data_IF_692909299432
#
_entry.id   IF_692909299432
#
_cell.length_a   1.000
_cell.length_b   1.000
_cell.length_c   1.000
_cell.angle_alpha   90.00
_cell.angle_beta   90.00
_cell.angle_gamma   90.00
#
_symmetry.space_group_name_H-M   'P 1'
#
loop_
_entity.id
_entity.type
_entity.pdbx_description
1 polymer ?
#
# COMPACT_ATOMS: atom_id res chain seq x y z
N UNK A 1 12.75 20.67 18.04
CA UNK A 1 12.83 19.38 17.00
C UNK A 1 11.48 19.40 17.85
N UNK A 2 10.57 19.05 17.06
CA UNK A 2 9.08 18.75 17.58
C UNK A 2 9.43 17.00 17.90
N UNK A 3 9.56 16.94 19.60
CA UNK A 3 9.82 15.52 20.30
C UNK A 3 7.69 14.61 19.94
N UNK A 4 7.93 14.52 18.63
CA UNK A 4 7.17 12.92 18.63
C UNK A 4 7.70 11.75 17.98
N UNK A 5 6.92 10.34 18.32
CA UNK A 5 6.97 9.08 18.53
C UNK A 5 6.97 9.06 16.98
N UNK A 6 6.32 10.34 16.24
CA UNK A 6 5.72 9.36 14.67
C UNK A 6 7.93 9.80 13.93
N UNK A 7 8.43 10.54 14.50
CA UNK A 7 9.70 10.80 13.80
C UNK A 7 11.16 9.90 14.11
N UNK A 8 10.65 8.54 15.11
CA UNK A 8 11.49 7.57 15.27
C UNK A 8 10.97 6.75 13.60
N UNK A 9 9.10 6.73 12.70
CA UNK A 9 9.26 6.07 12.16
C UNK A 9 9.36 7.00 10.60
N UNK A 10 9.45 7.71 10.74
CA UNK A 10 9.03 8.56 9.58
C UNK A 10 10.74 9.18 9.06
N UNK A 11 10.31 9.17 7.32
CA UNK A 11 11.81 9.36 6.74
C UNK A 11 12.66 10.56 7.25
N UNK A 12 13.79 10.68 7.12
CA UNK A 12 15.20 11.80 7.09
C UNK A 12 14.86 12.94 6.39
N UNK A 13 14.44 12.85 5.42
CA UNK A 13 13.97 13.48 4.42
C UNK A 13 12.63 14.61 4.58
N UNK A 14 12.67 15.21 4.66
CA UNK A 14 11.92 16.47 5.08
C UNK A 14 10.92 16.45 4.29
N UNK A 15 10.74 16.77 2.67
CA UNK A 15 9.94 16.57 2.17
C UNK A 15 8.92 15.36 1.94
N UNK A 16 9.73 14.32 1.85
CA UNK A 16 8.85 12.85 2.27
C UNK A 16 8.34 13.05 3.57
N UNK A 17 8.98 13.55 4.49
CA UNK A 17 7.58 13.12 6.09
C UNK A 17 7.13 14.14 5.56
N UNK A 18 7.19 15.54 5.28
CA UNK A 18 6.08 16.10 5.62
C UNK A 18 4.84 15.77 4.76
N UNK A 19 5.08 15.45 3.28
CA UNK A 19 3.63 14.71 2.53
C UNK A 19 3.62 13.87 3.12
N UNK A 20 4.14 12.52 3.94
CA UNK A 20 3.02 11.45 4.88
C UNK A 20 2.38 12.09 5.63
N UNK A 21 2.67 12.90 6.96
CA UNK A 21 2.06 13.45 7.25
C UNK A 21 1.23 13.96 7.12
N UNK A 22 1.01 14.36 5.84
CA UNK A 22 -0.50 15.30 5.18
C UNK A 22 -1.20 14.12 4.79
N UNK A 23 -0.98 13.29 4.36
CA UNK A 23 -1.43 12.04 3.42
C UNK A 23 -1.82 11.13 4.39
N UNK A 24 -1.64 11.05 6.16
CA UNK A 24 -2.08 10.94 7.57
C UNK A 24 -3.30 11.30 7.87
N UNK A 25 -2.80 12.50 7.70
CA UNK A 25 -3.68 13.77 8.64
C UNK A 25 -5.29 14.02 7.41
N UNK A 26 -5.24 13.30 6.19
CA UNK A 26 -5.95 13.60 5.13
C UNK A 26 -7.11 12.49 5.18
N UNK A 27 -6.34 11.03 5.82
CA UNK A 27 -6.64 9.88 5.79
C UNK A 27 -7.86 9.80 7.38
N UNK A 28 -7.00 10.40 8.38
CA UNK A 28 -7.55 10.65 9.64
C UNK A 28 -8.99 11.70 9.43
N UNK A 29 -8.98 12.31 8.57
CA UNK A 29 -10.34 13.33 8.50
C UNK A 29 -11.21 12.49 7.45
N UNK A 30 -10.65 11.83 6.59
CA UNK A 30 -11.72 10.63 5.82
C UNK A 30 -12.06 9.85 6.70
N UNK A 31 -11.61 9.14 7.49
CA UNK A 31 -11.91 8.11 8.21
C UNK A 31 -12.90 8.80 9.31
N UNK A 32 -13.07 10.24 9.74
CA UNK A 32 -13.88 10.70 10.74
C UNK A 32 -14.98 11.43 9.52
N UNK A 33 -14.88 11.36 8.74
CA UNK A 33 -16.29 11.59 7.68
C UNK A 33 -16.73 10.37 7.23
N UNK A 34 -16.20 9.34 6.90
CA UNK A 34 -17.06 8.09 6.89
C UNK A 34 -17.25 7.33 7.72
N UNK A 35 -16.78 7.38 9.14
CA UNK A 35 -17.33 6.06 10.04
C UNK A 35 -18.41 7.30 10.98
N UNK A 36 -18.91 8.27 11.14
CA UNK A 36 -19.31 9.01 12.22
C UNK A 36 -20.71 8.99 11.33
N UNK A 37 -21.01 9.25 9.88
CA UNK A 37 -22.55 8.79 9.52
C UNK A 37 -22.56 7.64 9.75
N UNK A 38 -21.89 6.98 9.35
CA UNK A 38 -22.20 4.83 8.92
C UNK A 38 -22.44 5.15 10.92
N UNK A 39 -21.84 4.70 11.55
CA UNK A 39 -22.02 4.69 13.09
C UNK A 39 -23.34 5.52 13.69
N UNK A 40 -24.03 6.65 13.03
CA UNK A 40 -25.22 7.10 13.57
C UNK A 40 -26.32 6.37 12.86
N UNK A 41 -26.36 5.75 11.18
CA UNK A 41 -27.11 5.21 10.86
C UNK A 41 -27.14 3.89 11.68
N UNK A 42 -25.79 3.07 11.65
CA UNK A 42 -26.19 2.31 12.45
C UNK A 42 -26.95 1.66 13.75
N UNK A 43 -26.78 2.85 14.41
CA UNK A 43 -27.60 3.20 15.56
C UNK A 43 -28.99 3.33 15.36
N UNK A 44 -29.33 4.04 14.49
CA UNK A 44 -30.83 4.23 14.34
C UNK A 44 -31.73 3.50 13.65
N UNK A 45 -30.66 2.92 12.63
CA UNK A 45 -31.91 2.08 11.75
C UNK A 45 -31.19 0.71 11.60
N UNK A 46 -29.96 0.21 11.65
CA UNK A 46 -29.31 -1.26 11.36
C UNK A 46 -29.41 -2.03 12.72
N UNK A 47 -29.33 -1.52 13.92
CA UNK A 47 -28.82 -1.92 14.58
C UNK A 47 -27.84 -3.58 14.66
N UNK A 48 -26.93 -3.68 14.13
CA UNK A 48 -26.39 -4.23 14.00
C UNK A 48 -24.94 -4.29 14.80
N UNK A 49 -24.73 -5.26 15.40
CA UNK A 49 -23.33 -5.01 16.69
C UNK A 49 -22.41 -5.69 16.06
N UNK A 50 -22.43 -6.44 15.08
CA UNK A 50 -20.84 -6.73 14.20
C UNK A 50 -20.95 -6.10 13.15
N UNK A 51 -21.49 -4.82 12.65
CA UNK A 51 -21.19 -3.64 12.32
C UNK A 51 -20.19 -2.85 12.71
N UNK A 52 -20.36 -2.41 14.00
CA UNK A 52 -19.17 -1.67 14.89
C UNK A 52 -17.96 -2.47 15.20
N UNK A 53 -17.61 -3.54 15.74
CA UNK A 53 -16.63 -4.44 15.47
C UNK A 53 -16.20 -4.39 14.37
N UNK A 54 -16.63 -4.79 12.94
CA UNK A 54 -15.89 -5.09 12.27
C UNK A 54 -15.33 -3.87 11.29
N UNK A 55 -15.76 -2.40 11.76
CA UNK A 55 -15.74 -0.94 11.43
C UNK A 55 -14.33 -0.84 12.28
N UNK A 56 -14.10 -0.75 13.32
CA UNK A 56 -12.73 -0.36 14.13
C UNK A 56 -11.84 -1.47 13.50
N UNK A 57 -12.18 -2.85 13.33
CA UNK A 57 -11.02 -3.41 12.86
C UNK A 57 -10.25 -3.31 11.28
N UNK A 58 -11.55 -2.38 10.75
CA UNK A 58 -11.16 -1.88 9.22
C UNK A 58 -10.70 -0.16 9.39
N UNK A 59 -10.68 -0.18 10.08
CA UNK A 59 -10.46 1.55 10.38
C UNK A 59 -8.79 2.04 10.24
N UNK A 60 -8.01 0.87 10.72
CA UNK A 60 -6.11 1.08 10.77
C UNK A 60 -6.15 0.49 9.13
N UNK A 61 -6.51 -0.22 9.03
CA UNK A 61 -6.51 -0.86 7.21
C UNK A 61 -6.53 0.37 6.44
N UNK A 62 -7.95 1.04 6.61
CA UNK A 62 -8.36 1.86 5.50
C UNK A 62 -7.60 3.33 5.59
N UNK A 63 -6.59 3.82 6.82
CA UNK A 63 -5.99 4.44 6.66
C UNK A 63 -4.66 4.50 6.60
N UNK A 64 -3.98 2.96 6.77
CA UNK A 64 -3.11 2.44 6.28
C UNK A 64 -2.59 2.70 4.54
N UNK A 65 -3.82 1.73 3.96
CA UNK A 65 -4.07 1.56 2.91
C UNK A 65 -4.00 3.12 1.99
N UNK A 66 -5.19 3.74 2.44
CA UNK A 66 -4.82 5.47 2.02
C UNK A 66 -3.56 6.14 1.65
N UNK A 67 -3.14 5.85 3.09
CA UNK A 67 -1.90 6.54 3.43
C UNK A 67 -0.94 6.02 2.35
N UNK A 68 -0.86 4.74 1.51
CA UNK A 68 0.10 4.12 0.93
C UNK A 68 -0.07 4.02 -0.48
N UNK A 69 -1.34 4.58 -1.01
CA UNK A 69 -1.72 4.41 -2.11
C UNK A 69 -1.86 6.11 -2.45
N UNK A 70 -1.63 6.94 -1.62
CA UNK A 70 -1.39 8.61 -1.91
C UNK A 70 0.08 8.48 -2.14
N UNK A 71 1.01 7.73 -1.22
CA UNK A 71 2.14 7.87 -1.22
C UNK A 71 2.45 7.23 -3.16
N UNK A 72 2.03 5.71 -3.14
CA UNK A 72 2.33 5.55 -4.66
C UNK A 72 2.28 6.49 -5.37
N UNK A 73 1.07 7.06 -5.85
CA UNK A 73 0.62 8.00 -6.73
C UNK A 73 1.11 9.06 -6.82
N UNK A 74 1.57 9.72 -5.47
CA UNK A 74 2.07 11.08 -5.99
C UNK A 74 4.10 10.56 -5.94
N UNK A 75 4.45 9.61 -6.31
CA UNK A 75 5.80 9.48 -6.80
C UNK A 75 6.84 10.05 -6.52
N UNK A 76 6.48 9.79 -4.92
CA UNK A 76 7.74 10.12 -3.74
C UNK A 76 8.64 9.29 -3.40
N UNK A 77 8.57 7.86 -3.51
CA UNK A 77 9.30 6.87 -3.81
C UNK A 77 10.95 6.79 -3.82
N UNK A 78 10.68 7.37 -5.82
CA UNK A 78 12.24 7.17 -6.00
C UNK A 78 12.77 9.06 -6.37
N UNK A 79 13.24 9.63 -5.68
CA UNK A 79 13.25 11.24 -5.43
C UNK A 79 14.64 10.93 -6.78
N UNK A 80 15.77 9.85 -6.80
CA UNK A 80 16.96 9.90 -7.16
C UNK A 80 16.74 9.53 -8.86
N UNK A 81 15.89 9.20 -9.07
CA UNK A 81 15.61 8.41 -10.27
C UNK A 81 14.81 8.88 -11.64
N UNK A 82 16.28 9.57 -12.11
CA UNK A 82 15.40 10.62 -13.41
C UNK A 82 16.17 10.41 -14.32
N UNK A 83 17.08 9.37 -14.46
CA UNK A 83 17.53 8.88 -15.87
C UNK A 83 16.91 7.71 -16.45
N UNK A 84 17.09 7.02 -17.60
CA UNK A 84 16.48 6.40 -18.29
C UNK A 84 17.01 4.68 -18.35
N UNK A 85 18.31 4.70 -17.63
CA UNK A 85 19.02 3.91 -17.22
C UNK A 85 18.88 3.29 -16.29
N UNK A 86 18.91 4.02 -15.66
CA UNK A 86 18.30 3.77 -13.90
C UNK A 86 16.78 3.14 -13.52
N UNK A 87 16.23 3.81 -14.32
CA UNK A 87 14.51 3.35 -14.51
C UNK A 87 14.77 2.06 -14.61
N UNK A 88 15.16 1.68 -15.78
CA UNK A 88 14.96 0.45 -16.34
C UNK A 88 16.13 -0.47 -15.79
N UNK A 89 16.89 0.07 -14.85
CA UNK A 89 17.34 -0.92 -13.88
C UNK A 89 16.91 -1.31 -12.97
N UNK A 90 16.14 -0.81 -12.33
CA UNK A 90 15.59 -0.43 -11.59
C UNK A 90 14.01 -1.65 -11.68
N UNK A 91 13.71 -0.94 -12.91
CA UNK A 91 12.43 -1.43 -13.38
C UNK A 91 12.46 -3.59 -13.37
N UNK A 92 14.21 -3.76 -13.81
CA UNK A 92 14.11 -5.27 -13.11
C UNK A 92 14.40 -5.61 -12.20
N UNK A 93 14.77 -5.08 -11.48
CA UNK A 93 15.17 -5.20 -9.96
C UNK A 93 13.84 -5.51 -9.24
N UNK A 94 12.86 -4.78 -9.77
CA UNK A 94 11.13 -4.80 -8.90
C UNK A 94 10.65 -6.42 -9.28
N UNK A 95 11.19 -6.28 -10.64
CA UNK A 95 10.66 -8.21 -11.07
C UNK A 95 11.15 -9.31 -10.24
N UNK A 96 12.25 -8.88 -10.24
CA UNK A 96 13.00 -10.13 -8.96
C UNK A 96 12.13 -9.59 -7.80
N UNK A 97 12.37 -8.68 -7.44
CA UNK A 97 11.55 -8.43 -5.79
C UNK A 97 10.01 -8.91 -5.91
N UNK A 98 9.59 -8.69 -6.99
CA UNK A 98 8.00 -9.23 -7.36
C UNK A 98 8.24 -11.03 -6.91
N UNK A 99 9.03 -11.25 -8.15
CA UNK A 99 9.59 -12.86 -7.82
C UNK A 99 9.43 -13.72 -6.76
N UNK A 100 10.55 -13.02 -5.83
CA UNK A 100 10.74 -13.41 -4.47
C UNK A 100 9.49 -13.38 -3.53
N UNK A 101 8.65 -12.34 -3.49
CA UNK A 101 7.74 -12.09 -2.82
C UNK A 101 6.54 -13.21 -3.00
N UNK A 102 6.18 -13.64 -4.33
CA UNK A 102 5.19 -14.41 -5.05
C UNK A 102 6.15 -15.69 -4.44
N UNK A 103 7.49 -16.34 -4.24
CA UNK A 103 8.08 -17.39 -3.92
C UNK A 103 7.91 -17.37 -2.17
N UNK A 104 8.20 -16.20 -1.56
CA UNK A 104 7.91 -16.51 -0.03
C UNK A 104 6.16 -16.60 0.13
N UNK A 105 5.39 -15.76 -0.26
CA UNK A 105 4.07 -15.71 -0.63
C UNK A 105 3.55 -17.29 -0.17
N UNK A 106 3.83 -17.73 -1.51
CA UNK A 106 3.73 -19.07 -1.81
C UNK A 106 4.15 -19.87 -0.56
N UNK A 107 5.15 -20.32 -0.21
CA UNK A 107 5.17 -21.09 1.11
C UNK A 107 4.59 -20.54 2.14
N UNK A 108 4.51 -19.45 2.54
CA UNK A 108 3.37 -19.27 3.67
C UNK A 108 2.19 -20.24 3.22
N UNK A 109 1.55 -20.19 2.59
CA UNK A 109 0.02 -20.81 2.10
C UNK A 109 0.31 -22.20 1.64
N UNK A 110 1.69 -22.72 1.47
CA UNK A 110 1.52 -24.39 1.44
C UNK A 110 1.58 -24.43 2.60
N UNK A 111 2.51 -23.63 3.90
CA UNK A 111 2.55 -24.02 5.42
C UNK A 111 1.28 -23.77 5.84
N UNK A 112 0.33 -22.73 5.35
CA UNK A 112 -1.11 -23.05 6.33
C UNK A 112 -2.17 -23.82 5.97
N UNK A 113 -2.12 -24.25 4.37
CA UNK A 113 -2.99 -24.62 3.85
C UNK A 113 -2.40 -26.17 3.66
N UNK A 114 -1.47 -26.68 3.70
CA UNK A 114 -0.86 -27.80 3.26
C UNK A 114 -0.67 -28.06 1.69
N UNK A 115 -0.06 -29.67 1.26
CA UNK A 115 0.03 -29.74 0.18
C UNK A 115 -1.48 -29.60 -0.86
N UNK A 116 -1.50 -29.42 -1.84
CA UNK A 116 -2.81 -29.27 -2.38
C UNK A 116 -2.87 -30.58 -3.35
N UNK A 117 -3.92 -31.46 -3.42
CA UNK A 117 -4.31 -32.86 -3.96
C UNK A 117 -5.65 -32.60 -4.84
N UNK A 118 -6.65 -31.60 -4.84
CA UNK A 118 -7.43 -31.63 -5.38
C UNK A 118 -7.31 -29.59 -6.85
N UNK A 119 -7.71 -29.94 -7.30
CA UNK A 119 -7.82 -28.56 -8.55
C UNK A 119 -8.12 -27.27 -7.64
N UNK A 120 -9.12 -27.69 -7.08
CA UNK A 120 -9.60 -26.27 -6.43
C UNK A 120 -8.60 -25.55 -5.07
N UNK A 121 -8.15 -26.52 -4.20
CA UNK A 121 -6.66 -26.38 -3.45
C UNK A 121 -5.69 -25.85 -4.24
N UNK A 122 -5.42 -25.97 -5.40
CA UNK A 122 -4.55 -25.45 -6.27
C UNK A 122 -4.99 -23.87 -6.57
N UNK A 123 -6.16 -23.91 -6.82
CA UNK A 123 -6.69 -22.81 -7.47
C UNK A 123 -6.86 -21.52 -6.02
N UNK A 124 -6.73 -22.40 -4.85
CA UNK A 124 -6.75 -21.54 -3.45
C UNK A 124 -5.28 -21.04 -3.15
N UNK A 125 -4.66 -21.92 -3.50
CA UNK A 125 -3.14 -20.88 -3.17
C UNK A 125 -2.51 -20.29 -4.12
N UNK A 126 -2.61 -20.94 -5.67
CA UNK A 126 -2.19 -19.76 -6.96
C UNK A 126 -2.85 -18.76 -7.73
N UNK A 127 -3.89 -18.44 -6.99
CA UNK A 127 -4.78 -17.25 -7.38
C UNK A 127 -4.51 -16.40 -6.66
N UNK A 128 -4.68 -16.51 -4.94
CA UNK A 128 -3.86 -15.55 -4.01
C UNK A 128 -2.61 -15.01 -4.60
N UNK A 129 -1.23 -15.70 -4.55
CA UNK A 129 -0.04 -16.08 -5.30
C UNK A 129 -0.31 -15.09 -6.43
N UNK A 130 -0.97 -15.49 -7.79
CA UNK A 130 -0.69 -14.63 -8.77
C UNK A 130 -0.77 -13.25 -8.55
N UNK A 131 -2.32 -13.14 -7.78
CA UNK A 131 -2.81 -11.49 -7.67
C UNK A 131 -2.28 -10.70 -6.67
N UNK A 132 -1.50 -11.14 -5.68
CA UNK A 132 -0.54 -10.43 -5.27
C UNK A 132 0.74 -10.26 -6.21
N UNK A 133 1.65 -11.25 -6.83
CA UNK A 133 2.40 -10.97 -7.43
C UNK A 133 2.06 -9.59 -8.77
N UNK A 134 1.07 -9.95 -9.23
CA UNK A 134 0.28 -8.95 -10.18
C UNK A 134 0.03 -7.41 -9.68
N UNK A 135 -0.13 -7.46 -8.39
CA UNK A 135 -0.74 -6.33 -7.51
C UNK A 135 0.33 -5.69 -6.90
N UNK A 136 1.66 -6.34 -6.81
CA UNK A 136 2.92 -5.80 -6.40
C UNK A 136 3.61 -5.50 -7.77
N UNK A 137 3.66 -5.93 -8.71
CA UNK A 137 4.07 -5.56 -9.78
C UNK A 137 3.67 -4.28 -10.10
N UNK A 138 2.21 -3.95 -10.16
CA UNK A 138 1.37 -3.16 -10.29
C UNK A 138 2.11 -1.59 -9.94
N UNK A 139 2.00 -1.88 -8.71
CA UNK A 139 2.28 -0.54 -7.75
C UNK A 139 3.62 -0.47 -7.02
N UNK A 140 4.99 -1.26 -7.96
CA UNK A 140 5.67 -0.92 -8.18
C UNK A 140 6.17 0.03 -9.44
N UNK A 141 5.60 -0.47 -10.58
CA UNK A 141 5.68 -0.31 -11.52
C UNK A 141 4.91 1.15 -11.98
N UNK A 142 3.93 1.60 -11.29
CA UNK A 142 2.48 2.71 -11.26
C UNK A 142 3.58 3.79 -10.57
N UNK A 143 4.56 3.68 -9.32
CA UNK A 143 4.96 4.11 -8.15
C UNK A 143 6.52 4.90 -9.24
N UNK A 144 7.10 3.53 -10.06
CA UNK A 144 8.29 4.42 -10.27
C UNK A 144 8.06 4.56 -11.72
N UNK A 145 7.15 4.45 -12.29
CA UNK A 145 6.35 5.53 -13.68
C UNK A 145 6.47 7.07 -12.77
N UNK A 146 6.05 6.99 -12.19
CA UNK A 146 5.34 8.25 -11.38
C UNK A 146 6.79 9.32 -11.24
N UNK A 147 7.30 8.49 -10.18
CA UNK A 147 8.55 9.16 -9.50
C UNK A 147 9.25 9.58 -11.05
N UNK A 148 9.77 9.16 -12.21
CA UNK A 148 10.52 9.24 -13.45
C UNK A 148 9.61 10.62 -13.68
N UNK A 149 8.49 10.45 -14.20
CA UNK A 149 7.88 11.69 -15.19
C UNK A 149 8.41 13.00 -14.42
N UNK A 150 8.23 13.10 -13.01
CA UNK A 150 8.41 14.18 -12.18
C UNK A 150 9.28 14.53 -11.96
N UNK A 151 10.83 13.70 -12.09
CA UNK A 151 12.14 14.39 -11.95
C UNK A 151 12.38 14.33 -13.23
N UNK A 152 12.19 13.86 -14.33
CA UNK A 152 12.39 14.15 -15.31
C UNK A 152 12.01 15.89 -15.64
N UNK A 153 10.88 15.84 -15.34
CA UNK A 153 10.10 17.12 -15.27
C UNK A 153 10.97 18.67 -15.11
N UNK A 154 11.16 18.04 -13.48
CA UNK A 154 12.15 19.04 -13.15
C UNK A 154 13.92 19.41 -13.28
N UNK A 155 14.32 18.43 -14.17
CA UNK A 155 15.45 18.74 -15.09
C UNK A 155 15.55 18.99 -16.01
N UNK A 156 14.09 18.73 -16.39
CA UNK A 156 14.43 19.65 -17.68
C UNK A 156 13.71 21.09 -18.09
N UNK A 157 13.50 21.90 -16.54
CA UNK A 157 12.98 23.24 -16.03
C UNK A 157 14.18 23.68 -15.88
#
# INVERSE_FOLDING_TARGET
>A
MVQSFLNYFLPKDEYKRSQIVYFMAEAAFLTVLLLLPLTLMNNIWWNSQSFNEISVLLTPVFVMAYTYFRYVFKGIEHTDISEEKTYRAQRRLNRKRALFFAAIFMIVLLINNGIPSTGMEILDIAGPVFLGFLFYLLFDYISLKRSYNKNKDLLDD
#
